data_IF_595221575097
#
_entry.id   IF_595221575097
#
_cell.length_a   1.000
_cell.length_b   1.000
_cell.length_c   1.000
_cell.angle_alpha   90.00
_cell.angle_beta   90.00
_cell.angle_gamma   90.00
#
_symmetry.space_group_name_H-M   'P 1'
#
loop_
_entity.id
_entity.type
_entity.pdbx_description
1 polymer ?
#
# COMPACT_ATOMS: atom_id res chain seq x y z
N UNK A 1 -16.31 -17.03 -5.51
CA UNK A 1 -17.42 -16.00 -5.23
C UNK A 1 -16.88 -15.13 -4.58
N UNK A 2 -17.00 -13.48 -5.47
CA UNK A 2 -16.18 -13.17 -4.34
C UNK A 2 -17.80 -11.58 -4.32
N UNK A 3 -17.87 -11.05 -3.29
CA UNK A 3 -18.86 -10.36 -2.74
C UNK A 3 -18.88 -9.12 -3.55
N UNK A 4 -20.25 -9.06 -4.36
CA UNK A 4 -20.59 -7.71 -5.23
C UNK A 4 -20.90 -6.29 -3.67
N UNK A 5 -20.49 -5.37 -3.39
CA UNK A 5 -20.20 -4.42 -2.64
C UNK A 5 -19.98 -3.00 -3.47
N UNK A 6 -20.30 -2.75 -4.68
CA UNK A 6 -20.13 -1.40 -5.33
C UNK A 6 -21.18 -0.40 -4.73
N UNK A 7 -22.07 -0.58 -4.48
CA UNK A 7 -23.06 0.07 -3.70
C UNK A 7 -23.80 0.17 -2.05
N UNK A 8 -22.83 -0.49 -1.30
CA UNK A 8 -22.83 -0.68 -0.14
C UNK A 8 -21.85 0.29 0.59
N UNK A 9 -22.81 1.12 1.56
CA UNK A 9 -22.35 2.09 2.85
C UNK A 9 -21.52 1.07 3.18
N UNK A 10 -20.48 1.89 4.20
CA UNK A 10 -19.59 0.96 5.20
C UNK A 10 -18.31 1.15 4.92
N UNK A 11 -17.36 1.27 5.98
CA UNK A 11 -16.15 1.46 6.50
C UNK A 11 -15.18 0.24 6.02
N UNK A 12 -14.83 0.15 4.86
CA UNK A 12 -14.10 -0.87 3.99
C UNK A 12 -12.55 -0.35 4.01
N UNK A 13 -12.15 0.88 4.32
CA UNK A 13 -10.46 0.76 4.40
C UNK A 13 -9.56 -0.31 4.62
N UNK A 14 -9.09 -0.50 3.70
CA UNK A 14 -7.89 -1.86 4.30
C UNK A 14 -6.51 -0.55 4.78
N UNK A 15 -5.79 -1.41 5.59
CA UNK A 15 -4.39 -1.17 6.34
C UNK A 15 -3.47 -1.68 6.12
N UNK A 16 -2.46 -1.68 5.57
CA UNK A 16 -1.52 -2.48 5.36
C UNK A 16 0.27 -1.74 4.94
N UNK A 17 0.97 -2.31 5.76
CA UNK A 17 2.51 -2.48 5.76
C UNK A 17 3.03 -2.30 4.31
N UNK A 18 3.40 -1.12 3.99
CA UNK A 18 4.75 -1.46 2.79
C UNK A 18 6.08 -1.08 2.82
N UNK A 19 7.17 -1.47 2.42
CA UNK A 19 7.99 -1.25 2.07
C UNK A 19 8.40 -0.51 0.68
N UNK A 20 8.56 0.76 0.69
CA UNK A 20 8.81 1.36 -0.33
C UNK A 20 10.66 1.71 -0.84
N UNK A 21 11.37 1.16 -1.46
CA UNK A 21 12.81 1.40 -1.87
C UNK A 21 12.79 2.02 -3.11
N UNK A 22 12.96 3.32 -3.41
CA UNK A 22 13.19 4.40 -4.51
C UNK A 22 14.69 3.89 -5.30
N UNK A 23 15.84 3.36 -4.14
CA UNK A 23 17.00 3.33 -4.37
C UNK A 23 17.47 4.59 -4.19
N UNK A 24 18.97 4.43 -4.14
CA UNK A 24 20.03 6.12 -4.00
C UNK A 24 20.45 6.60 -5.10
N UNK A 25 20.42 7.90 -5.56
CA UNK A 25 21.26 8.45 -6.16
C UNK A 25 21.95 9.50 -5.31
N UNK A 26 22.78 10.21 -5.98
CA UNK A 26 23.57 11.84 -5.83
C UNK A 26 22.91 12.67 -6.22
N UNK A 27 21.53 12.38 -7.13
CA UNK A 27 20.87 13.77 -7.63
C UNK A 27 19.29 12.55 -8.00
N UNK A 28 18.78 13.21 -6.67
CA UNK A 28 17.40 12.33 -6.52
C UNK A 28 16.38 12.86 -7.43
N UNK A 29 16.83 14.15 -8.39
CA UNK A 29 15.76 14.88 -9.45
C UNK A 29 16.43 14.38 -11.03
N UNK A 30 17.51 13.72 -11.29
CA UNK A 30 17.89 13.32 -12.20
C UNK A 30 16.55 12.19 -13.06
N UNK A 31 16.27 12.59 -14.21
CA UNK A 31 15.79 11.61 -15.12
C UNK A 31 15.42 10.16 -14.94
N UNK A 32 16.88 9.48 -15.04
CA UNK A 32 16.95 8.44 -15.13
C UNK A 32 16.72 7.58 -13.22
N UNK A 33 17.49 8.52 -13.11
CA UNK A 33 16.55 8.09 -11.35
C UNK A 33 15.22 7.63 -11.11
N UNK A 34 14.55 9.19 -11.13
CA UNK A 34 13.12 9.38 -11.30
C UNK A 34 12.65 7.77 -11.85
N UNK A 35 12.80 7.06 -13.22
CA UNK A 35 12.74 6.64 -13.81
C UNK A 35 12.71 4.93 -13.54
N UNK A 36 13.69 4.91 -12.93
CA UNK A 36 14.37 3.89 -12.30
C UNK A 36 14.10 3.41 -10.80
N UNK A 37 13.23 4.50 -9.91
CA UNK A 37 12.31 4.64 -8.54
C UNK A 37 11.27 4.17 -9.08
N UNK A 38 10.74 4.96 -9.96
CA UNK A 38 9.41 4.74 -10.63
C UNK A 38 9.57 3.23 -10.15
N UNK A 39 9.81 2.37 -11.27
CA UNK A 39 9.71 0.95 -11.57
C UNK A 39 9.84 0.35 -10.49
N UNK A 40 10.67 0.63 -9.70
CA UNK A 40 11.43 -0.46 -8.38
C UNK A 40 9.88 0.20 -7.26
N UNK A 41 9.38 1.38 -6.89
CA UNK A 41 8.09 1.56 -6.63
C UNK A 41 7.13 0.86 -6.51
N UNK A 42 6.34 0.96 -8.17
CA UNK A 42 5.23 0.03 -8.89
C UNK A 42 5.67 -1.90 -8.58
N UNK A 43 7.13 -2.19 -8.65
CA UNK A 43 7.39 -3.67 -8.10
C UNK A 43 6.98 -3.92 -6.62
N UNK A 44 7.38 -2.84 -5.89
CA UNK A 44 7.40 -3.34 -4.43
C UNK A 44 6.10 -3.29 -4.57
N UNK A 45 5.21 -2.54 -4.86
CA UNK A 45 3.81 -2.59 -4.84
C UNK A 45 3.04 -3.81 -5.08
N UNK A 46 3.57 -4.29 -6.48
CA UNK A 46 2.74 -5.50 -7.26
C UNK A 46 2.87 -6.51 -6.06
N UNK A 47 3.68 -6.45 -5.40
CA UNK A 47 4.34 -7.96 -4.63
C UNK A 47 3.16 -8.02 -3.59
N UNK A 48 2.30 -7.16 -3.02
CA UNK A 48 1.39 -6.95 -2.25
C UNK A 48 0.01 -8.09 -2.79
N UNK A 49 -0.10 -8.99 -2.51
CA UNK A 49 -1.67 -10.02 -2.61
C UNK A 49 -2.93 -9.22 -2.04
N UNK A 50 -3.73 -9.23 -3.16
CA UNK A 50 -5.39 -8.26 -3.20
C UNK A 50 -5.35 -7.13 -2.48
N UNK A 51 -4.67 -6.41 -2.56
CA UNK A 51 -4.40 -5.37 -2.00
C UNK A 51 -3.80 -5.22 -0.28
N UNK A 52 -3.34 -5.96 0.27
CA UNK A 52 -3.18 -6.29 1.57
C UNK A 52 -4.62 -6.23 2.82
N UNK A 53 -5.82 -7.22 1.85
CA UNK A 53 -6.99 -7.36 3.02
C UNK A 53 -6.44 -8.39 4.24
N UNK A 54 -5.66 -9.10 3.44
CA UNK A 54 -5.63 -10.66 4.35
C UNK A 54 -4.23 -10.08 5.50
N UNK A 55 -3.58 -8.91 5.55
CA UNK A 55 -3.17 -8.33 6.79
C UNK A 55 -3.94 -7.58 7.92
N UNK A 56 -4.91 -7.27 7.59
CA UNK A 56 -5.71 -6.66 8.49
C UNK A 56 -5.97 -7.47 9.17
N UNK A 57 -6.80 -9.26 8.10
CA UNK A 57 -7.70 -10.12 8.80
C UNK A 57 -6.86 -10.72 10.08
N UNK A 58 -5.51 -10.98 9.47
CA UNK A 58 -4.78 -11.73 10.23
C UNK A 58 -4.59 -11.15 11.71
N UNK A 59 -3.51 -9.64 11.14
CA UNK A 59 -3.38 -9.01 12.68
C UNK A 59 -4.95 -8.84 13.66
N UNK A 60 -6.29 -8.48 13.31
CA UNK A 60 -6.88 -8.09 14.10
C UNK A 60 -7.69 -9.30 14.37
N UNK A 61 -8.01 -10.08 13.67
CA UNK A 61 -9.10 -11.71 13.86
C UNK A 61 -8.25 -12.68 14.25
N UNK A 62 -7.30 -12.92 14.33
CA UNK A 62 -6.53 -14.06 14.37
C UNK A 62 -5.69 -13.77 16.09
N UNK A 63 -5.53 -13.04 16.46
CA UNK A 63 -5.25 -12.55 17.80
C UNK A 63 -3.72 -12.99 18.14
N UNK A 64 -2.67 -13.36 16.73
CA UNK A 64 -1.30 -13.56 16.33
C UNK A 64 -0.97 -12.03 16.75
N UNK A 65 0.14 -11.59 17.51
CA UNK A 65 0.91 -10.90 17.41
C UNK A 65 2.47 -11.44 16.22
N UNK A 66 2.47 -10.18 15.87
CA UNK A 66 3.27 -10.49 14.72
C UNK A 66 4.54 -9.70 14.87
N UNK A 67 4.30 -8.93 16.18
CA UNK A 67 6.21 -8.03 16.31
C UNK A 67 6.22 -7.08 16.05
N UNK A 68 6.27 -7.12 14.82
CA UNK A 68 5.92 -5.91 13.61
C UNK A 68 5.99 -4.24 14.15
N UNK A 69 6.96 -3.79 13.75
CA UNK A 69 6.78 -2.18 13.89
C UNK A 69 6.10 -1.36 13.34
N UNK A 70 5.26 -0.34 13.78
CA UNK A 70 3.89 0.19 13.60
C UNK A 70 4.72 1.28 12.11
N UNK A 71 4.46 1.00 11.05
CA UNK A 71 4.71 2.33 9.84
C UNK A 71 4.30 3.48 10.73
N UNK A 72 5.61 4.37 10.42
CA UNK A 72 5.42 5.92 11.00
C UNK A 72 4.34 7.26 9.75
N UNK A 73 4.57 6.10 8.45
CA UNK A 73 3.75 7.12 7.41
C UNK A 73 2.81 6.58 7.24
N UNK A 74 1.31 7.59 7.13
CA UNK A 74 0.23 6.75 6.12
C UNK A 74 0.31 7.91 5.09
N UNK A 75 -0.16 6.90 3.71
CA UNK A 75 -0.46 7.47 2.39
C UNK A 75 -1.92 6.68 2.34
N UNK A 76 -2.81 7.82 1.52
CA UNK A 76 -4.01 7.47 1.35
C UNK A 76 -4.65 8.37 -0.48
N UNK A 77 -4.75 7.58 -1.02
CA UNK A 77 -5.50 8.12 -2.12
C UNK A 77 -6.52 8.05 -2.73
N UNK A 78 -7.69 9.53 -2.35
CA UNK A 78 -8.92 9.52 -2.30
C UNK A 78 -9.81 9.47 -3.77
N UNK A 79 -8.65 9.49 -4.79
CA UNK A 79 -8.88 8.97 -6.37
C UNK A 79 -9.10 10.79 -6.52
N UNK A 80 -9.91 10.93 -7.98
CA UNK A 80 -9.91 12.12 -8.08
C UNK A 80 -11.78 12.46 -7.79
N UNK A 81 -12.15 14.16 -7.86
CA UNK A 81 -13.35 14.28 -7.65
C UNK A 81 -13.52 15.09 -8.62
N UNK A 82 -14.93 15.08 -9.53
CA UNK A 82 -15.28 16.16 -10.21
C UNK A 82 -15.45 16.73 -9.93
N UNK A 83 -15.27 18.42 -10.54
CA UNK A 83 -15.75 19.74 -9.80
C UNK A 83 -17.20 20.03 -10.13
#
# INVERSE_FOLDING_TARGET
>A
FEPELSRTVGWFTTLFPVCVDPGTASDFTGSAYLAAALKRVKEDLARVPDNGVSYGALRYLTGVDFGASAPQVLFNYLGRFDA
#
